data_IF_591382532136
#
_entry.id   IF_591382532136
#
_cell.length_a   1.000
_cell.length_b   1.000
_cell.length_c   1.000
_cell.angle_alpha   90.00
_cell.angle_beta   90.00
_cell.angle_gamma   90.00
#
_symmetry.space_group_name_H-M   'P 1'
#
loop_
_entity.id
_entity.type
_entity.pdbx_description
1 polymer ?
#
# COMPACT_ATOMS: atom_id res chain seq x y z
N UNK A 1 3.26 -62.04 44.02
CA UNK A 1 3.85 -61.24 44.53
C UNK A 1 5.45 -61.18 43.36
N UNK A 2 5.11 -60.29 42.20
CA UNK A 2 6.16 -60.58 41.27
C UNK A 2 6.79 -59.56 40.41
N UNK A 3 7.41 -58.21 40.98
CA UNK A 3 7.74 -57.26 40.65
C UNK A 3 8.47 -57.18 38.73
N UNK A 4 7.67 -56.78 37.91
CA UNK A 4 7.92 -56.75 36.57
C UNK A 4 7.93 -54.74 36.30
N UNK A 5 9.04 -54.32 36.29
CA UNK A 5 9.23 -52.52 35.65
C UNK A 5 8.82 -52.71 34.24
N UNK A 6 8.13 -51.92 33.77
CA UNK A 6 7.53 -51.46 33.04
C UNK A 6 7.85 -50.16 32.69
N UNK A 7 8.47 -49.61 31.60
CA UNK A 7 8.88 -48.14 30.96
C UNK A 7 8.02 -46.76 30.84
N UNK A 8 8.41 -45.78 31.02
CA UNK A 8 7.54 -45.01 31.45
C UNK A 8 7.38 -43.98 29.53
N UNK A 9 6.12 -44.63 29.42
CA UNK A 9 5.45 -44.00 28.00
C UNK A 9 4.88 -42.67 28.80
N UNK A 10 5.72 -41.63 27.50
CA UNK A 10 5.60 -40.10 27.15
C UNK A 10 3.93 -39.95 26.60
N UNK A 11 3.19 -39.62 27.14
CA UNK A 11 2.22 -38.61 26.69
C UNK A 11 2.38 -37.16 27.55
N UNK A 12 3.12 -36.17 27.18
CA UNK A 12 2.93 -34.75 27.38
C UNK A 12 1.35 -34.29 27.16
N UNK A 13 0.42 -33.83 28.04
CA UNK A 13 -0.98 -33.64 27.91
C UNK A 13 -0.67 -32.30 27.47
N UNK A 14 -0.75 -31.45 26.04
CA UNK A 14 -2.00 -30.70 25.71
C UNK A 14 -2.70 -29.95 27.08
N UNK A 15 -2.04 -28.37 27.04
CA UNK A 15 -3.06 -27.45 27.40
C UNK A 15 -2.99 -25.98 26.50
N UNK A 16 -2.55 -26.01 25.55
CA UNK A 16 -2.73 -24.95 23.97
C UNK A 16 -3.97 -24.57 24.68
N UNK A 17 -4.74 -23.34 25.10
CA UNK A 17 -5.67 -22.85 24.66
C UNK A 17 -5.65 -22.26 23.13
N UNK A 18 -6.57 -22.76 22.40
CA UNK A 18 -6.82 -22.02 21.25
C UNK A 18 -8.25 -20.69 21.38
N UNK A 19 -7.44 -19.87 21.45
CA UNK A 19 -8.44 -19.00 21.22
C UNK A 19 -8.73 -18.69 19.40
N UNK A 20 -9.78 -18.56 19.14
CA UNK A 20 -10.03 -17.94 17.95
C UNK A 20 -10.09 -16.45 17.37
N UNK A 21 -8.68 -16.58 17.02
CA UNK A 21 -8.77 -15.32 16.57
C UNK A 21 -9.72 -15.06 15.24
N UNK A 22 -10.52 -13.62 15.13
CA UNK A 22 -11.37 -13.20 14.32
C UNK A 22 -10.57 -13.11 13.10
N UNK A 23 -10.67 -13.88 12.07
CA UNK A 23 -9.87 -13.11 11.18
C UNK A 23 -10.82 -12.47 9.98
N UNK A 24 -10.92 -11.19 10.45
CA UNK A 24 -11.38 -10.28 9.57
C UNK A 24 -10.90 -10.07 8.17
N UNK A 25 -11.75 -10.90 7.60
CA UNK A 25 -11.18 -11.54 5.96
C UNK A 25 -11.42 -9.87 5.28
N UNK A 26 -10.11 -9.35 5.48
CA UNK A 26 -9.55 -7.86 4.44
C UNK A 26 -9.82 -8.68 3.04
N UNK A 27 -11.07 -8.43 2.25
CA UNK A 27 -11.09 -8.52 0.91
C UNK A 27 -10.06 -7.90 -0.14
N UNK A 28 -8.76 -8.18 -0.17
CA UNK A 28 -8.35 -7.78 -1.03
C UNK A 28 -8.45 -7.73 -2.35
N UNK A 29 -8.16 -6.55 -3.25
CA UNK A 29 -8.87 -7.09 -4.83
C UNK A 29 -8.11 -7.76 -5.78
N UNK A 30 -8.93 -9.16 -6.10
CA UNK A 30 -8.00 -9.49 -6.84
C UNK A 30 -7.26 -11.15 -6.24
N UNK A 31 -7.84 -11.47 -4.90
CA UNK A 31 -7.71 -12.48 -4.16
C UNK A 31 -9.04 -13.34 -3.49
N UNK A 32 -9.72 -14.22 -4.68
CA UNK A 32 -10.30 -15.05 -4.10
C UNK A 32 -10.30 -16.09 -3.27
N UNK A 33 -10.98 -16.08 -2.18
CA UNK A 33 -10.82 -17.38 -1.23
C UNK A 33 -10.59 -18.65 -1.54
N UNK A 34 -11.42 -19.36 -2.71
CA UNK A 34 -10.76 -20.16 -3.52
C UNK A 34 -9.34 -20.49 -4.14
N UNK A 35 -8.58 -19.05 -4.18
CA UNK A 35 -7.36 -19.13 -5.09
C UNK A 35 -6.09 -20.20 -4.55
N UNK A 36 -5.54 -20.85 -5.59
CA UNK A 36 -4.58 -21.60 -5.20
C UNK A 36 -3.31 -20.72 -4.71
N UNK A 37 -2.27 -21.28 -3.99
CA UNK A 37 -1.20 -21.06 -3.91
C UNK A 37 0.13 -19.90 -3.91
N UNK A 38 -0.48 -20.82 -5.92
CA UNK A 38 0.41 -19.66 -7.00
C UNK A 38 -0.37 -18.40 -7.54
N UNK A 39 -1.39 -18.76 -7.58
CA UNK A 39 -2.63 -17.59 -7.90
C UNK A 39 -2.22 -16.54 -7.15
N UNK A 40 -2.15 -16.74 -5.81
CA UNK A 40 -2.00 -15.84 -4.55
C UNK A 40 -0.57 -15.09 -4.33
N UNK A 41 0.53 -16.18 -4.59
CA UNK A 41 1.93 -15.51 -4.68
C UNK A 41 1.71 -14.46 -6.21
N UNK A 42 1.59 -14.91 -7.40
CA UNK A 42 1.35 -14.28 -8.65
C UNK A 42 0.28 -12.95 -8.16
N UNK A 43 -0.63 -12.85 -7.98
CA UNK A 43 -1.53 -11.77 -7.44
C UNK A 43 -0.50 -10.60 -6.59
N UNK A 44 -0.15 -11.36 -4.92
CA UNK A 44 0.71 -10.28 -4.94
C UNK A 44 2.19 -9.71 -5.04
N UNK A 45 2.76 -10.60 -5.94
CA UNK A 45 3.84 -10.05 -6.36
C UNK A 45 3.22 -8.59 -7.68
N UNK A 46 2.59 -9.08 -8.04
CA UNK A 46 1.72 -8.04 -9.23
C UNK A 46 1.61 -6.77 -8.84
N UNK A 47 0.84 -6.90 -7.41
CA UNK A 47 0.51 -5.62 -6.52
C UNK A 47 1.40 -5.14 -5.91
N UNK A 48 2.80 -5.89 -5.47
CA UNK A 48 3.89 -5.15 -5.25
C UNK A 48 4.73 -4.28 -6.23
N UNK A 49 5.28 -4.87 -7.72
CA UNK A 49 5.74 -4.53 -8.37
C UNK A 49 4.84 -3.12 -9.30
N UNK A 50 3.62 -2.99 -8.72
CA UNK A 50 2.88 -1.64 -9.35
C UNK A 50 3.11 -0.54 -8.48
N UNK A 51 3.22 -1.16 -6.92
CA UNK A 51 3.29 -0.47 -5.97
C UNK A 51 4.90 0.48 -5.85
N UNK A 52 5.70 -0.35 -6.39
CA UNK A 52 6.80 -0.17 -6.69
C UNK A 52 6.82 1.00 -7.57
N UNK A 53 6.61 0.73 -8.64
CA UNK A 53 6.53 1.20 -9.63
C UNK A 53 5.56 2.75 -10.11
N UNK A 54 4.68 2.78 -9.02
CA UNK A 54 4.16 4.28 -8.12
C UNK A 54 5.12 5.01 -7.50
N UNK A 55 5.53 4.14 -6.70
CA UNK A 55 6.93 4.89 -5.73
C UNK A 55 8.08 5.31 -6.15
N UNK A 56 8.54 4.64 -7.56
CA UNK A 56 9.56 5.41 -8.11
C UNK A 56 8.68 6.59 -9.25
N UNK A 57 7.91 6.52 -10.09
CA UNK A 57 7.16 7.19 -10.37
C UNK A 57 6.58 8.91 -9.24
N UNK A 58 6.90 8.64 -8.18
CA UNK A 58 6.67 10.28 -7.25
C UNK A 58 8.29 10.65 -7.17
N UNK A 59 9.47 10.11 -7.30
CA UNK A 59 10.79 10.62 -7.00
C UNK A 59 10.62 11.90 -8.27
N UNK A 60 11.02 13.21 -7.79
CA UNK A 60 11.15 13.75 -8.28
C UNK A 60 12.63 14.13 -8.76
N UNK A 61 12.40 14.30 -10.45
CA UNK A 61 13.24 14.46 -11.55
C UNK A 61 13.85 15.99 -11.93
N UNK A 62 15.03 15.76 -11.73
CA UNK A 62 16.01 17.32 -11.74
C UNK A 62 16.66 17.37 -13.49
N UNK A 63 16.67 18.51 -13.38
CA UNK A 63 17.77 19.18 -14.50
C UNK A 63 19.34 19.17 -14.45
N UNK A 64 19.90 19.35 -15.70
CA UNK A 64 21.49 19.53 -15.08
C UNK A 64 21.55 20.64 -14.34
N UNK A 65 22.85 20.70 -13.46
CA UNK A 65 22.78 21.77 -12.41
C UNK A 65 23.56 23.11 -13.31
N UNK A 66 23.13 23.85 -13.14
CA UNK A 66 23.86 24.86 -13.60
C UNK A 66 24.45 26.28 -12.24
N UNK A 67 25.68 26.64 -12.81
CA UNK A 67 26.78 27.59 -11.97
C UNK A 67 26.46 28.79 -12.50
N UNK A 68 25.76 29.55 -11.11
CA UNK A 68 25.50 30.76 -11.36
C UNK A 68 26.59 31.71 -11.56
N UNK A 69 26.57 33.47 -11.50
CA UNK A 69 28.01 34.12 -11.42
C UNK A 69 28.18 34.47 -10.06
N UNK A 70 27.56 34.67 -9.07
CA UNK A 70 27.91 34.18 -7.47
C UNK A 70 28.93 32.81 -6.89
N UNK A 71 29.00 32.41 -8.13
CA UNK A 71 29.22 30.62 -7.63
C UNK A 71 28.31 29.66 -7.02
N UNK A 72 27.32 30.13 -7.19
CA UNK A 72 26.06 28.98 -6.08
C UNK A 72 25.71 27.80 -7.49
N UNK A 73 25.27 27.03 -7.12
CA UNK A 73 24.85 25.87 -8.15
C UNK A 73 22.77 25.83 -7.77
N UNK A 74 22.03 26.09 -9.30
CA UNK A 74 20.94 26.05 -9.54
C UNK A 74 20.76 24.56 -9.64
N UNK A 75 19.84 23.78 -8.90
CA UNK A 75 19.17 22.47 -9.31
C UNK A 75 17.87 22.27 -9.76
N UNK A 76 17.06 22.60 -10.78
CA UNK A 76 15.93 22.66 -11.00
C UNK A 76 15.00 21.38 -11.13
N UNK A 77 14.17 21.18 -10.48
CA UNK A 77 13.01 20.14 -11.00
C UNK A 77 12.87 19.91 -12.09
N UNK A 78 12.75 19.21 -12.62
CA UNK A 78 11.72 18.79 -13.79
C UNK A 78 10.10 19.05 -13.91
N UNK A 79 9.20 19.35 -14.74
CA UNK A 79 8.01 19.55 -14.37
C UNK A 79 7.95 17.95 -14.45
N UNK A 80 6.52 17.51 -13.71
CA UNK A 80 6.14 16.44 -14.04
C UNK A 80 4.90 16.60 -15.11
N UNK A 81 4.51 15.70 -15.88
CA UNK A 81 4.03 15.40 -16.68
C UNK A 81 2.64 15.69 -16.24
N UNK A 82 1.42 16.04 -17.02
CA UNK A 82 0.64 16.62 -16.09
C UNK A 82 -0.41 15.18 -16.00
N UNK A 83 -0.79 14.63 -14.33
CA UNK A 83 -2.08 13.58 -15.14
C UNK A 83 -3.27 13.97 -15.77
N UNK A 84 -3.61 12.91 -16.87
CA UNK A 84 -4.50 13.42 -17.62
C UNK A 84 -5.96 13.30 -17.50
N UNK A 85 -5.55 13.04 -15.64
CA UNK A 85 -7.36 12.37 -14.92
C UNK A 85 -7.51 13.29 -14.56
N UNK A 86 -6.87 14.34 -14.30
CA UNK A 86 -7.83 15.56 -12.71
C UNK A 86 -8.54 16.24 -14.34
N UNK A 87 -9.85 16.49 -13.96
CA UNK A 87 -10.79 17.29 -14.82
C UNK A 87 -9.98 18.69 -14.35
N UNK A 88 -9.70 19.49 -15.14
CA UNK A 88 -9.67 21.37 -15.41
C UNK A 88 -10.89 21.29 -14.23
N UNK A 89 -10.06 21.92 -13.62
CA UNK A 89 -11.04 22.79 -12.55
C UNK A 89 -11.21 24.10 -13.36
N UNK A 90 -11.66 24.84 -13.99
CA UNK A 90 -11.66 26.05 -14.28
C UNK A 90 -11.89 27.55 -13.49
N UNK A 91 -11.02 28.35 -13.32
CA UNK A 91 -11.26 29.04 -12.25
C UNK A 91 -12.37 30.01 -12.44
N UNK A 92 -13.69 30.02 -12.62
CA UNK A 92 -14.22 31.03 -13.15
C UNK A 92 -15.87 30.73 -12.73
N UNK A 93 -16.15 29.61 -11.78
CA UNK A 93 -17.59 29.68 -11.36
C UNK A 93 -17.75 29.88 -10.19
N UNK A 94 -17.10 30.72 -9.28
CA UNK A 94 -17.69 30.62 -7.80
C UNK A 94 -17.67 32.58 -7.93
N UNK A 95 -18.92 32.93 -8.52
CA UNK A 95 -19.57 34.34 -7.38
C UNK A 95 -20.61 34.71 -7.92
N UNK A 96 -22.16 33.82 -7.73
CA UNK A 96 -23.31 34.25 -8.33
C UNK A 96 -24.26 33.55 -7.63
N UNK A 97 -23.93 33.50 -5.92
CA UNK A 97 -25.20 33.32 -4.95
C UNK A 97 -24.82 33.76 -3.48
N UNK A 98 -24.88 35.31 -3.69
CA UNK A 98 -25.27 36.15 -2.05
C UNK A 98 -26.01 36.78 -2.65
N UNK A 99 -27.10 36.85 -3.29
CA UNK A 99 -28.17 38.14 -3.12
C UNK A 99 -29.59 37.90 -3.24
N UNK A 100 -30.10 36.90 -2.32
CA UNK A 100 -31.50 36.67 -2.28
C UNK A 100 -31.92 36.39 -1.22
N UNK A 101 -31.62 36.88 0.16
CA UNK A 101 -31.61 36.94 1.44
C UNK A 101 -31.87 38.31 2.44
N UNK A 102 -32.38 39.60 1.34
CA UNK A 102 -32.57 40.43 1.51
C UNK A 102 -33.90 41.21 0.59
N UNK A 103 -34.96 40.80 1.47
CA UNK A 103 -36.21 41.60 0.73
C UNK A 103 -37.20 41.23 2.20
#
# INVERSE_FOLDING_TARGET
MLIKLFAPLAVLGLLISAQPAHADTMDIPGVDSQSSPKELLEGASRMMLQALELMIKAVPQYAAPVILPNGDILIRRKPSEPDETLPKSNPGEQDKHSDQDRI
#
